data_IF_892703910788
#
_entry.id   IF_892703910788
#
_cell.length_a   1.000
_cell.length_b   1.000
_cell.length_c   1.000
_cell.angle_alpha   90.00
_cell.angle_beta   90.00
_cell.angle_gamma   90.00
#
_symmetry.space_group_name_H-M   'P 1'
#
loop_
_entity.id
_entity.type
_entity.pdbx_description
1 polymer ?
#
# COMPACT_ATOMS: atom_id res chain seq x y z
N UNK A 1 40.25 36.70 -17.86
CA UNK A 1 39.06 36.54 -18.31
C UNK A 1 37.90 36.12 -17.43
N UNK A 2 37.26 36.96 -17.21
CA UNK A 2 36.33 37.12 -16.05
C UNK A 2 34.62 36.30 -16.84
N UNK A 3 34.04 35.06 -16.67
CA UNK A 3 33.62 34.31 -17.11
C UNK A 3 31.99 35.01 -16.50
N UNK A 4 31.28 35.54 -17.44
CA UNK A 4 30.41 36.51 -17.05
C UNK A 4 28.94 35.27 -17.32
N UNK A 5 28.29 34.27 -16.15
CA UNK A 5 27.63 33.82 -16.02
C UNK A 5 25.95 34.02 -16.02
N UNK A 6 25.45 33.88 -17.25
CA UNK A 6 24.11 34.69 -17.62
C UNK A 6 22.78 34.24 -16.76
N UNK A 7 22.84 35.20 -15.73
CA UNK A 7 21.77 34.86 -15.03
C UNK A 7 20.61 34.61 -15.16
N UNK A 8 19.83 34.79 -16.47
CA UNK A 8 18.40 33.73 -17.06
C UNK A 8 18.71 32.06 -17.16
N UNK A 9 20.09 32.03 -17.23
CA UNK A 9 20.31 30.72 -17.77
C UNK A 9 20.00 29.31 -16.10
N UNK A 10 20.91 30.59 -15.44
CA UNK A 10 20.60 29.89 -13.60
C UNK A 10 19.25 29.67 -13.48
N UNK A 11 18.21 30.70 -13.63
CA UNK A 11 17.01 31.09 -13.43
C UNK A 11 16.37 29.65 -14.41
N UNK A 12 16.60 29.13 -15.77
CA UNK A 12 15.91 28.34 -16.33
C UNK A 12 16.22 26.59 -15.60
N UNK A 13 17.31 26.77 -15.20
CA UNK A 13 17.41 25.07 -14.00
C UNK A 13 16.74 25.36 -12.85
N UNK A 14 16.89 25.90 -12.20
CA UNK A 14 16.10 26.24 -11.21
C UNK A 14 14.41 25.82 -11.03
N UNK A 15 13.79 26.01 -12.13
CA UNK A 15 12.48 26.20 -11.71
C UNK A 15 12.07 24.63 -12.00
N UNK A 16 12.91 23.73 -12.66
CA UNK A 16 12.66 22.46 -12.54
C UNK A 16 12.49 21.51 -11.60
N UNK A 17 12.78 21.85 -10.48
CA UNK A 17 13.11 21.68 -8.54
C UNK A 17 11.61 21.51 -8.17
N UNK A 18 10.82 22.03 -8.36
CA UNK A 18 9.92 22.08 -7.22
C UNK A 18 8.73 21.57 -7.22
N UNK A 19 8.47 20.64 -8.56
CA UNK A 19 7.65 19.79 -8.62
C UNK A 19 7.53 18.28 -8.21
N UNK A 20 7.67 18.07 -6.60
CA UNK A 20 8.15 16.75 -5.80
C UNK A 20 6.68 16.34 -5.63
N UNK A 21 6.16 15.78 -6.36
CA UNK A 21 4.75 14.60 -6.22
C UNK A 21 5.46 13.75 -5.32
N UNK A 22 4.92 13.03 -4.43
CA UNK A 22 4.75 12.19 -3.55
C UNK A 22 4.57 10.93 -4.60
N UNK A 23 5.43 9.91 -5.53
CA UNK A 23 5.13 8.93 -6.28
C UNK A 23 5.29 7.81 -5.78
N UNK A 24 4.18 7.34 -4.63
CA UNK A 24 4.24 6.09 -3.68
C UNK A 24 4.11 5.32 -5.03
N UNK A 25 4.13 3.88 -4.94
CA UNK A 25 3.99 2.62 -5.53
C UNK A 25 2.79 2.40 -4.92
N UNK A 26 2.71 2.47 -3.60
CA UNK A 26 1.38 1.85 -2.99
C UNK A 26 0.58 2.21 -3.12
N UNK A 27 -0.58 0.94 -3.44
CA UNK A 27 -2.36 1.32 -4.05
C UNK A 27 -2.99 2.96 -3.06
N UNK A 28 -3.12 3.66 -3.26
CA UNK A 28 -4.10 4.88 -2.78
C UNK A 28 -5.36 4.33 -1.96
N UNK A 29 -5.50 4.82 -1.06
CA UNK A 29 -6.99 4.96 -0.25
C UNK A 29 -7.64 5.45 -1.24
N UNK A 30 -8.36 4.98 -2.07
CA UNK A 30 -9.24 5.67 -3.14
C UNK A 30 -9.75 4.48 -3.82
N UNK A 31 -9.41 3.09 -3.29
CA UNK A 31 -10.02 2.52 -4.30
C UNK A 31 -11.43 1.98 -4.19
N UNK A 32 -12.03 0.81 -5.09
CA UNK A 32 -13.49 0.43 -4.75
C UNK A 32 -13.31 -0.91 -3.60
N UNK A 33 -14.38 -0.90 -3.04
CA UNK A 33 -14.84 -1.71 -1.91
C UNK A 33 -15.29 -2.72 -2.70
N UNK A 34 -14.76 -4.00 -2.44
CA UNK A 34 -15.18 -5.70 -2.52
C UNK A 34 -15.01 -6.30 -1.58
N UNK A 35 -16.95 -6.28 -0.67
CA UNK A 35 -17.03 -6.91 0.05
C UNK A 35 -16.47 -6.58 1.65
N UNK A 36 -16.30 -7.30 2.45
CA UNK A 36 -16.21 -7.60 3.75
C UNK A 36 -15.72 -8.82 4.83
N UNK A 37 -14.77 -9.22 5.73
CA UNK A 37 -14.42 -10.06 6.07
C UNK A 37 -14.25 -9.95 7.91
N UNK A 38 -14.53 -10.65 8.55
CA UNK A 38 -14.39 -10.70 10.02
C UNK A 38 -12.84 -11.00 10.02
N UNK A 39 -11.85 -10.51 10.43
CA UNK A 39 -10.34 -11.03 11.26
C UNK A 39 -10.70 -12.39 11.93
N UNK A 40 -9.48 -12.88 12.08
CA UNK A 40 -9.96 -14.61 12.78
C UNK A 40 -9.95 -14.26 13.92
N UNK A 41 -9.96 -14.67 14.80
CA UNK A 41 -9.77 -14.98 16.56
C UNK A 41 -9.08 -16.13 17.04
N UNK A 42 -8.47 -16.70 16.22
CA UNK A 42 -7.64 -18.23 16.75
C UNK A 42 -6.53 -17.69 16.28
N UNK A 43 -5.10 -17.46 16.73
CA UNK A 43 -3.86 -16.99 16.42
C UNK A 43 -3.39 -18.64 15.78
N UNK A 44 -2.65 -18.06 14.39
CA UNK A 44 -1.64 -19.02 13.87
C UNK A 44 -2.87 -19.81 12.61
N UNK A 45 -4.26 -19.02 12.78
CA UNK A 45 -4.65 -19.73 11.62
C UNK A 45 -4.69 -18.79 10.05
N UNK A 46 -4.73 -19.44 8.94
CA UNK A 46 -5.00 -18.37 7.28
C UNK A 46 -6.28 -18.93 6.61
N UNK A 47 -7.19 -17.65 7.04
CA UNK A 47 -8.74 -17.98 6.29
C UNK A 47 -8.78 -17.20 4.93
N UNK A 48 -9.30 -17.58 4.23
CA UNK A 48 -9.38 -17.05 2.80
C UNK A 48 -11.12 -15.52 2.53
N UNK A 49 -9.61 -14.41 2.23
CA UNK A 49 -10.78 -12.99 2.61
C UNK A 49 -11.78 -13.87 1.63
N UNK A 50 -11.44 -13.92 -0.13
CA UNK A 50 -12.13 -13.62 -1.17
C UNK A 50 -11.15 -14.77 -2.10
N UNK A 51 -11.98 -15.26 -3.07
CA UNK A 51 -11.57 -15.78 -4.53
C UNK A 51 -11.59 -15.04 -5.50
N UNK A 52 -12.46 -13.94 -5.41
CA UNK A 52 -12.61 -12.96 -6.71
C UNK A 52 -12.09 -11.18 -5.69
N UNK A 53 -11.05 -10.91 -6.44
CA UNK A 53 -10.85 -9.89 -6.22
C UNK A 53 -9.50 -9.23 -7.34
N UNK A 54 -10.22 -8.31 -8.05
CA UNK A 54 -9.23 -7.40 -8.90
C UNK A 54 -8.62 -6.53 -8.86
N UNK A 55 -7.54 -5.74 -9.70
CA UNK A 55 -6.79 -4.92 -9.53
C UNK A 55 -7.71 -3.48 -9.45
N UNK A 56 -6.86 -2.93 -7.87
CA UNK A 56 -8.07 -1.87 -7.82
C UNK A 56 -9.37 -1.57 -6.83
N UNK A 57 -9.23 -3.03 -6.58
CA UNK A 57 -10.19 -3.14 -5.36
C UNK A 57 -9.82 -3.13 -4.01
N UNK A 58 -10.76 -3.26 -2.83
CA UNK A 58 -10.23 -3.77 -1.51
C UNK A 58 -10.72 -4.21 -0.82
N UNK A 59 -10.90 -4.96 0.17
CA UNK A 59 -11.37 -5.42 1.37
C UNK A 59 -11.43 -4.93 2.92
N UNK A 60 -13.07 -4.72 3.07
CA UNK A 60 -13.09 -4.20 4.51
C UNK A 60 -12.86 -5.55 5.20
N UNK A 61 -12.06 -5.12 6.70
CA UNK A 61 -11.81 -6.54 7.31
C UNK A 61 -12.25 -5.91 8.53
N UNK A 62 -12.96 -6.42 9.39
CA UNK A 62 -13.12 -5.94 10.79
C UNK A 62 -13.27 -7.03 12.31
N UNK A 63 -13.68 -6.60 13.28
CA UNK A 63 -13.16 -7.71 14.43
C UNK A 63 -11.70 -7.58 14.63
N UNK A 64 -11.09 -6.57 14.23
CA UNK A 64 -9.26 -7.06 14.74
C UNK A 64 -9.64 -6.52 15.86
N UNK A 65 -8.73 -7.13 16.74
CA UNK A 65 -7.74 -7.58 18.40
C UNK A 65 -7.25 -6.67 18.82
N UNK A 66 -7.48 -5.19 19.29
CA UNK A 66 -6.70 -4.71 19.65
C UNK A 66 -5.34 -4.86 20.35
N UNK A 67 -4.04 -4.99 19.84
CA UNK A 67 -2.67 -5.34 20.49
C UNK A 67 -2.14 -6.55 19.87
N UNK A 68 -3.20 -7.20 18.95
CA UNK A 68 -3.13 -8.45 18.57
C UNK A 68 -1.95 -8.22 16.56
N UNK A 69 -1.28 -9.24 16.23
CA UNK A 69 -0.70 -8.97 14.99
C UNK A 69 -1.17 -9.81 14.05
N UNK A 70 -1.42 -9.09 12.84
CA UNK A 70 -2.45 -9.49 11.74
C UNK A 70 -1.06 -9.32 10.65
N UNK A 71 -2.02 -10.52 9.30
CA UNK A 71 -0.92 -10.26 8.05
C UNK A 71 -1.87 -10.60 7.14
N UNK A 72 -2.18 -10.16 6.05
CA UNK A 72 -2.45 -10.42 4.51
C UNK A 72 -1.65 -10.35 3.59
N UNK A 73 -1.83 -11.49 3.05
CA UNK A 73 -1.04 -12.38 1.82
C UNK A 73 -1.96 -12.60 0.68
N UNK A 74 -1.58 -12.56 -0.31
CA UNK A 74 -1.71 -13.19 -1.83
C UNK A 74 -1.14 -14.24 -2.02
N UNK A 75 -0.49 -14.72 -1.42
CA UNK A 75 0.25 -15.94 -1.89
C UNK A 75 -0.61 -17.04 -2.10
N UNK A 76 0.10 -17.73 -3.24
CA UNK A 76 -0.59 -18.63 -4.29
C UNK A 76 -1.62 -18.48 -5.27
N UNK A 77 -1.62 -16.90 -5.22
CA UNK A 77 -2.14 -16.38 -6.45
C UNK A 77 -0.84 -15.39 -7.78
N UNK A 78 -1.12 -16.78 -8.70
CA UNK A 78 0.02 -16.38 -9.36
C UNK A 78 -0.63 -15.71 -10.72
N UNK A 79 -1.57 -15.12 -10.76
CA UNK A 79 -2.51 -14.41 -12.17
C UNK A 79 -1.84 -13.09 -11.91
N UNK A 80 -1.70 -12.40 -11.13
CA UNK A 80 -1.13 -11.16 -11.03
C UNK A 80 0.86 -11.15 -10.64
N UNK A 81 1.06 -9.48 -10.37
CA UNK A 81 2.02 -9.00 -9.91
C UNK A 81 0.99 -7.97 -8.75
N UNK A 82 1.68 -8.98 -7.39
CA UNK A 82 0.68 -8.52 -6.50
C UNK A 82 0.85 -7.33 -5.64
N UNK A 83 0.22 -5.75 -5.33
CA UNK A 83 0.49 -5.46 -3.90
C UNK A 83 -0.57 -5.75 -2.87
N UNK A 84 0.12 -5.05 -1.40
CA UNK A 84 -1.06 -5.02 -0.56
C UNK A 84 -0.37 -3.67 0.62
N UNK A 85 -1.55 -2.98 -0.10
CA UNK A 85 -1.36 -1.48 1.35
C UNK A 85 -2.25 -1.73 1.93
N UNK A 86 -2.12 -1.48 3.44
CA UNK A 86 -3.33 -1.56 4.41
C UNK A 86 -3.81 -0.06 4.97
N UNK A 87 -4.44 0.17 5.20
CA UNK A 87 -5.30 1.47 5.65
C UNK A 87 -6.29 1.35 7.13
N UNK A 88 -5.82 1.50 8.03
CA UNK A 88 -7.18 2.12 8.99
C UNK A 88 -8.26 2.20 8.42
N UNK A 89 -9.28 1.95 8.49
CA UNK A 89 -10.34 2.22 7.97
C UNK A 89 -11.67 3.43 9.01
N UNK A 90 -11.18 3.57 9.77
CA UNK A 90 -11.53 4.71 10.80
C UNK A 90 -11.26 6.09 10.14
N UNK A 91 -9.36 6.01 10.16
CA UNK A 91 -9.03 7.12 10.58
C UNK A 91 -8.47 7.41 8.86
N UNK A 92 -8.59 6.70 8.16
CA UNK A 92 -7.51 6.89 6.58
C UNK A 92 -6.39 6.42 6.81
N UNK A 93 -5.40 6.47 7.69
CA UNK A 93 -4.12 6.32 8.13
C UNK A 93 -3.44 5.37 7.45
N UNK A 94 -2.39 5.46 6.58
CA UNK A 94 -1.42 4.43 5.76
C UNK A 94 -1.00 3.39 7.20
N UNK A 95 -0.75 1.86 7.39
CA UNK A 95 -0.82 0.98 8.23
C UNK A 95 0.67 0.27 7.85
N UNK A 96 0.31 -0.26 6.71
CA UNK A 96 1.46 -1.16 6.12
C UNK A 96 1.47 -1.39 4.96
N UNK A 97 2.56 -1.92 4.29
CA UNK A 97 2.75 -2.02 2.91
C UNK A 97 3.49 -3.29 2.41
N UNK A 98 3.47 -3.60 1.36
CA UNK A 98 4.65 -4.51 0.81
C UNK A 98 4.02 -5.53 -0.69
N UNK A 99 4.89 -5.06 -1.83
CA UNK A 99 4.63 -5.68 -3.01
C UNK A 99 5.56 -7.03 -3.18
N UNK A 100 6.43 -7.44 -2.78
CA UNK A 100 7.58 -8.67 -2.66
C UNK A 100 7.69 -9.25 -1.57
N UNK A 101 7.09 -10.66 -1.07
CA UNK A 101 7.01 -11.60 -0.80
C UNK A 101 7.73 -13.22 -0.93
N UNK A 102 6.56 -13.71 -1.56
CA UNK A 102 6.60 -14.95 -1.92
C UNK A 102 6.40 -15.56 -3.24
N UNK A 103 7.67 -14.37 -3.94
CA UNK A 103 7.63 -14.09 -5.20
C UNK A 103 7.18 -13.31 -5.75
N UNK A 104 6.20 -12.47 -6.84
CA UNK A 104 6.07 -11.67 -7.32
C UNK A 104 4.35 -11.54 -6.53
N UNK A 105 4.07 -12.06 -5.31
CA UNK A 105 3.16 -12.01 -3.97
C UNK A 105 3.75 -11.24 -3.01
N UNK A 106 2.48 -10.84 -2.81
CA UNK A 106 2.21 -10.11 -1.40
C UNK A 106 2.12 -10.08 0.20
N UNK A 107 2.92 -9.83 0.68
CA UNK A 107 2.43 -10.32 2.26
C UNK A 107 3.00 -9.11 3.36
N UNK A 108 2.01 -8.22 4.19
CA UNK A 108 1.90 -7.27 5.27
C UNK A 108 1.76 -7.41 6.52
N UNK A 109 2.39 -7.43 7.16
CA UNK A 109 2.01 -7.10 8.47
C UNK A 109 1.63 -5.83 9.61
N UNK A 110 1.19 -6.23 10.51
CA UNK A 110 0.86 -4.99 11.27
C UNK A 110 0.22 -5.24 12.80
N UNK A 111 0.49 -4.17 14.15
CA UNK A 111 -0.16 -4.77 15.11
C UNK A 111 -1.66 -3.79 15.03
N UNK A 112 -2.48 -4.27 15.33
CA UNK A 112 -3.56 -3.69 15.44
C UNK A 112 -4.15 -2.94 16.70
N UNK A 113 -4.35 -1.50 16.31
CA UNK A 113 -4.58 -0.88 17.46
C UNK A 113 -5.73 -0.32 18.18
#
# INVERSE_FOLDING_TARGET
MKTKYNLSKIALLFSFLFIGGQMNAQCPNNNTQYGSSAAPTTVGVTVVLSYCMYGGEYRYVYNLQAGSVYSFETCGDSDFDTQVTIYDATTGAYVAYNDDFCGLQSKAQFTSN
#
